data_IF_821326066938
#
_entry.id   IF_821326066938
#
_cell.length_a   1.000
_cell.length_b   1.000
_cell.length_c   1.000
_cell.angle_alpha   90.00
_cell.angle_beta   90.00
_cell.angle_gamma   90.00
#
_symmetry.space_group_name_H-M   'P 1'
#
loop_
_entity.id
_entity.type
_entity.pdbx_description
1 polymer ?
#
# COMPACT_ATOMS: atom_id res chain seq x y z
N UNK A 1 -45.77 19.14 -23.79
CA UNK A 1 -44.74 20.32 -22.99
C UNK A 1 -43.25 19.74 -23.05
N UNK A 2 -42.84 21.08 -24.43
CA UNK A 2 -41.16 20.74 -24.53
C UNK A 2 -40.36 21.63 -24.18
N UNK A 3 -39.33 21.22 -23.35
CA UNK A 3 -38.24 21.91 -22.84
C UNK A 3 -37.01 20.69 -22.92
N UNK A 4 -36.65 20.07 -24.10
CA UNK A 4 -35.56 19.91 -24.83
C UNK A 4 -34.09 20.32 -23.90
N UNK A 5 -33.47 18.93 -23.57
CA UNK A 5 -32.75 18.60 -23.78
C UNK A 5 -31.37 19.09 -23.90
N UNK A 6 -31.10 20.69 -23.57
CA UNK A 6 -29.64 21.41 -23.60
C UNK A 6 -28.93 21.74 -22.46
N UNK A 7 -29.24 21.25 -21.24
CA UNK A 7 -28.74 21.62 -19.78
C UNK A 7 -28.13 19.92 -19.93
N UNK A 8 -27.77 19.04 -20.43
CA UNK A 8 -27.11 17.80 -20.46
C UNK A 8 -25.71 18.18 -21.00
N UNK A 9 -26.07 18.36 -22.22
CA UNK A 9 -24.55 18.73 -22.93
C UNK A 9 -23.92 19.88 -22.44
N UNK A 10 -24.23 20.70 -21.79
CA UNK A 10 -23.02 21.85 -21.56
C UNK A 10 -22.27 21.41 -19.91
N UNK A 11 -22.79 20.41 -19.06
CA UNK A 11 -22.21 19.78 -18.40
C UNK A 11 -21.12 19.15 -18.41
N UNK A 12 -21.17 18.05 -19.49
CA UNK A 12 -20.10 17.20 -19.98
C UNK A 12 -18.89 17.69 -20.72
N UNK A 13 -19.17 19.10 -21.29
CA UNK A 13 -18.06 20.06 -21.86
C UNK A 13 -17.42 20.49 -21.00
N UNK A 14 -17.49 20.81 -19.91
CA UNK A 14 -16.65 21.45 -18.97
C UNK A 14 -15.53 20.03 -18.52
N UNK A 15 -16.16 19.07 -18.36
CA UNK A 15 -15.26 18.13 -17.62
C UNK A 15 -14.17 17.68 -18.19
N UNK A 16 -14.26 17.56 -19.81
CA UNK A 16 -13.37 17.17 -20.95
C UNK A 16 -12.28 18.22 -20.83
N UNK A 17 -12.50 19.18 -20.49
CA UNK A 17 -11.40 20.68 -20.53
C UNK A 17 -10.51 20.92 -19.14
N UNK A 18 -11.13 20.06 -17.79
CA UNK A 18 -10.51 19.93 -17.06
C UNK A 18 -9.35 18.64 -16.94
N UNK A 19 -9.56 17.63 -17.55
CA UNK A 19 -8.49 16.51 -17.92
C UNK A 19 -7.57 16.47 -18.83
N UNK A 20 -8.00 17.63 -19.69
CA UNK A 20 -6.84 17.89 -20.41
C UNK A 20 -5.77 18.78 -20.14
N UNK A 21 -6.63 19.45 -19.48
CA UNK A 21 -5.66 20.57 -18.82
C UNK A 21 -4.85 20.03 -17.53
N UNK A 22 -5.03 19.29 -16.97
CA UNK A 22 -4.29 18.21 -15.63
C UNK A 22 -3.37 17.53 -16.24
N UNK A 23 -3.54 17.11 -17.42
CA UNK A 23 -2.48 15.88 -18.26
C UNK A 23 -1.45 16.86 -18.53
N UNK A 24 -1.59 18.08 -18.90
CA UNK A 24 -0.69 19.47 -19.27
C UNK A 24 0.23 19.62 -18.31
N UNK A 25 -0.10 19.62 -17.24
CA UNK A 25 0.52 20.15 -15.92
C UNK A 25 0.98 19.02 -15.45
N UNK A 26 1.17 17.73 -15.78
CA UNK A 26 1.55 16.54 -15.24
C UNK A 26 2.11 16.11 -15.94
N UNK A 27 3.08 16.56 -17.01
CA UNK A 27 3.92 16.15 -18.07
C UNK A 27 5.28 17.13 -17.47
N UNK A 28 5.21 18.28 -17.47
CA UNK A 28 6.23 19.11 -17.12
C UNK A 28 6.80 19.06 -15.73
N UNK A 29 6.73 18.43 -15.26
CA UNK A 29 7.10 17.83 -13.29
C UNK A 29 7.90 16.17 -13.78
N UNK A 30 8.13 16.15 -14.60
CA UNK A 30 9.65 14.75 -14.75
C UNK A 30 10.82 15.55 -14.47
N UNK A 31 11.08 16.00 -13.12
CA UNK A 31 12.27 16.65 -12.61
C UNK A 31 12.63 14.81 -12.30
N UNK A 32 13.82 14.67 -12.89
CA UNK A 32 14.61 13.68 -13.08
C UNK A 32 15.21 12.92 -11.95
N UNK A 33 14.40 12.58 -10.93
CA UNK A 33 14.57 11.95 -9.52
C UNK A 33 16.22 10.95 -10.30
N UNK A 34 17.19 11.73 -10.39
CA UNK A 34 18.62 10.93 -10.40
C UNK A 34 18.34 9.58 -9.24
N UNK A 35 18.28 8.38 -9.88
CA UNK A 35 17.79 7.29 -9.01
C UNK A 35 19.71 7.01 -8.31
N UNK A 36 19.33 7.49 -7.04
CA UNK A 36 20.58 6.99 -5.99
C UNK A 36 20.13 5.70 -6.10
N UNK A 37 21.13 5.16 -6.61
CA UNK A 37 20.94 3.28 -6.58
C UNK A 37 20.15 2.61 -5.42
N UNK A 38 19.19 2.60 -4.79
CA UNK A 38 18.65 2.02 -4.20
C UNK A 38 19.20 0.07 -4.15
N UNK A 39 20.07 0.24 -3.49
CA UNK A 39 20.36 -1.15 -3.42
C UNK A 39 19.60 -1.89 -2.49
N UNK A 40 18.63 -2.68 -3.52
CA UNK A 40 17.75 -3.78 -2.81
C UNK A 40 19.01 -4.48 -2.04
N UNK A 41 19.17 -4.65 -1.45
CA UNK A 41 19.70 -5.73 -0.10
C UNK A 41 19.35 -7.14 -0.50
N UNK A 42 19.52 -7.86 -1.65
CA UNK A 42 18.17 -9.24 -2.01
C UNK A 42 18.21 -10.56 -0.80
N UNK A 43 19.25 -9.96 0.30
CA UNK A 43 19.52 -10.78 1.34
C UNK A 43 18.26 -10.35 2.75
N UNK A 44 17.38 -9.48 2.79
CA UNK A 44 16.45 -8.89 2.81
C UNK A 44 15.00 -9.25 2.39
N UNK A 45 13.93 -9.80 3.22
CA UNK A 45 12.56 -10.28 2.30
C UNK A 45 11.48 -9.47 4.34
N UNK A 46 11.21 -8.91 3.49
CA UNK A 46 9.71 -8.24 4.45
C UNK A 46 8.84 -9.13 4.64
N UNK A 47 8.41 -9.99 6.08
CA UNK A 47 7.60 -10.80 6.49
C UNK A 47 6.30 -9.94 7.25
N UNK A 48 5.13 -10.21 6.77
CA UNK A 48 4.03 -9.87 7.83
C UNK A 48 2.93 -11.30 7.50
N UNK A 49 2.50 -11.14 8.71
CA UNK A 49 1.77 -12.28 9.01
C UNK A 49 0.70 -11.85 10.00
N UNK A 50 -0.91 -12.93 10.49
CA UNK A 50 -1.59 -13.12 11.55
C UNK A 50 -1.57 -14.33 11.91
N UNK A 51 -1.40 -13.92 13.36
CA UNK A 51 -0.91 -15.02 14.70
C UNK A 51 -2.07 -14.10 16.25
N UNK A 52 -2.48 -15.14 16.75
CA UNK A 52 -2.70 -15.56 17.95
C UNK A 52 -1.73 -14.18 19.12
N UNK A 53 -2.19 -13.89 19.94
CA UNK A 53 -0.94 -13.41 20.72
C UNK A 53 0.01 -13.73 21.77
N UNK A 54 0.84 -14.02 21.12
CA UNK A 54 2.67 -15.16 21.90
C UNK A 54 3.85 -14.25 22.46
N UNK A 55 2.76 -12.40 22.43
CA UNK A 55 3.83 -12.07 23.18
C UNK A 55 4.57 -10.54 22.77
N UNK A 56 5.24 -9.83 22.53
CA UNK A 56 5.32 -8.83 22.02
C UNK A 56 5.89 -9.09 20.71
N UNK A 57 6.50 -10.08 20.51
CA UNK A 57 7.69 -10.61 19.10
C UNK A 57 7.25 -12.38 19.05
N UNK A 58 7.57 -12.63 18.04
CA UNK A 58 7.63 -13.88 17.63
C UNK A 58 8.95 -14.04 16.56
N UNK A 59 9.49 -15.38 16.88
CA UNK A 59 10.29 -16.52 16.09
C UNK A 59 9.54 -16.61 14.77
N UNK A 60 9.86 -16.50 14.04
CA UNK A 60 9.79 -16.83 12.48
C UNK A 60 11.40 -17.61 11.43
N UNK A 61 10.85 -18.82 11.47
CA UNK A 61 11.94 -19.73 10.34
C UNK A 61 11.07 -20.06 9.53
N UNK A 62 10.69 -19.78 7.97
CA UNK A 62 9.99 -20.15 6.81
C UNK A 62 11.23 -19.84 5.33
N UNK A 63 11.01 -20.70 4.45
CA UNK A 63 11.52 -20.65 3.18
C UNK A 63 13.03 -20.09 3.33
N UNK A 64 13.81 -20.61 4.22
CA UNK A 64 15.56 -19.91 4.13
C UNK A 64 15.39 -18.55 4.78
N UNK A 65 14.08 -18.03 5.51
CA UNK A 65 14.66 -16.21 5.99
C UNK A 65 14.09 -17.05 7.76
N UNK A 66 14.86 -16.42 8.49
CA UNK A 66 14.92 -16.54 10.32
C UNK A 66 15.15 -15.12 10.78
N UNK A 67 14.70 -14.95 11.76
CA UNK A 67 14.52 -13.92 12.43
C UNK A 67 13.16 -13.72 13.39
N UNK A 68 13.14 -12.27 13.64
CA UNK A 68 11.82 -12.19 14.76
C UNK A 68 11.11 -11.33 14.23
N UNK A 69 9.41 -11.24 14.49
CA UNK A 69 8.68 -10.32 14.17
C UNK A 69 7.99 -9.33 14.96
N UNK A 70 7.80 -8.32 15.08
CA UNK A 70 6.91 -7.51 15.79
C UNK A 70 5.76 -7.13 16.21
N UNK A 71 5.33 -7.83 17.11
CA UNK A 71 3.33 -7.79 17.09
C UNK A 71 2.77 -6.30 16.75
N UNK A 72 1.85 -6.32 15.90
CA UNK A 72 1.41 -4.58 15.85
C UNK A 72 0.42 -4.16 16.98
N UNK A 73 0.19 -2.76 17.54
CA UNK A 73 -0.24 -2.40 19.11
C UNK A 73 -1.65 -2.61 18.77
N UNK A 74 -2.33 -3.00 17.91
CA UNK A 74 -3.59 -3.29 17.69
C UNK A 74 -4.21 -4.89 17.04
N UNK A 75 -5.31 -5.38 17.33
CA UNK A 75 -6.16 -6.16 16.99
C UNK A 75 -5.76 -6.40 15.30
N UNK A 76 -5.54 -7.54 14.51
CA UNK A 76 -5.89 -7.74 12.93
C UNK A 76 -7.34 -7.62 13.11
N UNK A 77 -7.70 -8.88 13.96
CA UNK A 77 -9.01 -9.31 13.75
C UNK A 77 -9.43 -10.34 14.89
N UNK A 78 -10.39 -10.51 15.02
CA UNK A 78 -11.03 -11.10 16.45
C UNK A 78 -11.72 -12.40 15.58
N UNK A 79 -11.61 -14.29 16.24
CA UNK A 79 -12.23 -14.83 15.99
C UNK A 79 -12.35 -15.91 17.17
N UNK A 80 -13.53 -16.56 17.17
CA UNK A 80 -13.93 -17.17 18.85
C UNK A 80 -13.35 -16.85 19.55
N UNK A 81 -13.75 -15.18 19.55
CA UNK A 81 -13.44 -14.34 21.31
C UNK A 81 -11.62 -14.15 21.30
N UNK A 82 -10.84 -15.19 20.56
CA UNK A 82 -9.44 -14.65 20.32
C UNK A 82 -9.18 -13.79 19.52
N UNK A 83 -8.43 -12.75 19.77
CA UNK A 83 -7.41 -11.70 19.14
C UNK A 83 -6.35 -11.97 18.74
N UNK A 84 -6.19 -12.15 17.23
CA UNK A 84 -5.28 -12.10 16.03
C UNK A 84 -4.72 -10.81 15.75
N UNK A 85 -3.23 -10.67 16.41
CA UNK A 85 -2.28 -9.29 16.18
C UNK A 85 -1.40 -9.86 14.54
N UNK A 86 -1.64 -8.54 13.92
CA UNK A 86 0.07 -8.66 12.91
C UNK A 86 1.17 -8.66 13.32
N UNK A 87 1.95 -9.90 12.91
CA UNK A 87 3.46 -9.77 13.57
C UNK A 87 4.12 -9.58 12.08
N UNK A 88 5.32 -8.01 12.17
CA UNK A 88 6.19 -8.36 10.72
C UNK A 88 7.46 -7.55 11.32
N UNK A 89 8.08 -8.10 10.04
CA UNK A 89 9.93 -7.70 10.79
C UNK A 89 10.55 -7.80 8.95
N UNK A 90 11.80 -7.10 8.58
CA UNK A 90 12.50 -7.41 7.94
C UNK A 90 13.28 -8.63 7.96
N UNK A 91 13.25 -9.85 7.37
CA UNK A 91 13.80 -11.05 7.84
C UNK A 91 15.52 -11.24 6.56
N UNK A 92 16.58 -12.08 7.36
CA UNK A 92 17.67 -11.55 6.54
C UNK A 92 17.34 -13.43 6.00
N UNK A 93 17.83 -13.89 4.96
CA UNK A 93 18.47 -14.90 4.04
C UNK A 93 18.84 -16.08 5.05
N UNK A 94 18.80 -16.60 5.04
CA UNK A 94 19.85 -18.40 5.83
C UNK A 94 20.20 -19.21 5.04
#
# INVERSE_FOLDING_TARGET
>A
MKYSMKKLFATMAVVFVVIAGLNASLVNKSETISSSGIEVDDDYKYISLSHENVGGEMEYEKSGYKGVLKKSIRPDYEEEGRLYYRYSGNLKKQ
#
